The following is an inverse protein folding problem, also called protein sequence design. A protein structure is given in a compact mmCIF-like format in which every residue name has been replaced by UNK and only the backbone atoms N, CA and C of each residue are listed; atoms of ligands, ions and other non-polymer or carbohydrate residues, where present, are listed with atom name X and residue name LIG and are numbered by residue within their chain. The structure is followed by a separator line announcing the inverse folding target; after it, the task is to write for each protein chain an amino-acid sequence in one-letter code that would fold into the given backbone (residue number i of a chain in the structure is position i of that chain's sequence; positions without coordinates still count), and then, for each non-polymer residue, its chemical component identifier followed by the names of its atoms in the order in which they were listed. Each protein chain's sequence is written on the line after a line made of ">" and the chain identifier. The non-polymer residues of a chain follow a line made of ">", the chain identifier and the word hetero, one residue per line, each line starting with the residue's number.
data_IF_157148763288
#
_entry.id   IF_157148763288
#
_cell.length_a   1.000
_cell.length_b   1.000
_cell.length_c   1.000
_cell.angle_alpha   90.00
_cell.angle_beta   90.00
_cell.angle_gamma   90.00
#
_symmetry.space_group_name_H-M   'P 1'
#
loop_
_entity.id
_entity.type
_entity.pdbx_description
1 polymer ?
#
# COMPACT_ATOMS: atom_id res chain seq x y z
N UNK A 1 -6.38 4.08 9.19
CA UNK A 1 -5.21 4.10 10.03
C UNK A 1 -5.10 3.12 11.62
N UNK A 2 -6.14 3.00 11.73
CA UNK A 2 -6.44 1.76 13.25
C UNK A 2 -5.87 0.20 12.37
N UNK A 3 -5.81 -0.51 11.27
CA UNK A 3 -5.15 -1.20 10.64
C UNK A 3 -3.58 -1.63 10.71
N UNK A 4 -2.82 -0.48 10.35
CA UNK A 4 -1.68 0.02 10.30
C UNK A 4 -1.23 -0.74 11.83
N UNK A 5 -1.68 0.36 12.09
CA UNK A 5 -1.59 0.90 14.23
C UNK A 5 -1.34 -0.69 14.63
N UNK A 6 -2.52 -1.45 14.44
CA UNK A 6 -2.82 -2.72 14.86
C UNK A 6 -1.45 -3.74 14.34
N UNK A 7 -1.50 -4.17 13.51
CA UNK A 7 -0.17 -4.61 12.79
C UNK A 7 0.94 -3.99 13.29
N UNK A 8 1.27 -2.93 13.54
CA UNK A 8 2.84 -2.66 14.08
C UNK A 8 2.82 -3.35 15.82
N UNK A 9 1.75 -2.92 16.29
CA UNK A 9 1.49 -3.79 17.49
C UNK A 9 2.46 -4.77 17.40
N UNK A 10 2.28 -6.10 16.13
CA UNK A 10 2.77 -7.44 16.51
C UNK A 10 4.60 -7.05 15.70
N UNK A 11 4.71 -6.44 15.26
CA UNK A 11 6.09 -6.22 14.52
C UNK A 11 7.02 -6.43 15.55
N UNK A 12 8.53 -6.69 15.20
CA UNK A 12 9.46 -7.30 16.05
C UNK A 12 10.32 -6.15 15.22
N UNK A 13 11.16 -5.72 16.17
CA UNK A 13 12.45 -5.18 16.44
C UNK A 13 12.84 -5.50 15.16
N UNK A 14 13.71 -4.42 14.11
CA UNK A 14 14.16 -5.02 12.94
C UNK A 14 13.53 -6.09 11.83
N UNK A 15 12.02 -6.12 12.00
CA UNK A 15 10.94 -6.50 11.07
C UNK A 15 10.92 -5.65 9.95
N UNK A 16 10.36 -6.27 8.43
CA UNK A 16 9.99 -5.55 7.54
C UNK A 16 8.47 -5.95 7.20
N UNK A 17 7.81 -4.91 7.31
CA UNK A 17 6.12 -4.72 6.92
C UNK A 17 6.54 -4.16 5.35
N UNK A 18 5.70 -5.32 4.17
CA UNK A 18 5.78 -5.66 3.50
C UNK A 18 3.82 -5.02 2.92
N UNK A 19 3.33 -4.39 1.82
CA UNK A 19 2.45 -3.77 1.37
C UNK A 19 2.24 -4.13 -0.41
N UNK A 20 1.63 -4.98 -0.60
CA UNK A 20 1.33 -4.79 -1.97
C UNK A 20 -0.15 -4.64 -2.16
N UNK A 21 -0.90 -4.03 -3.02
CA UNK A 21 -2.14 -3.21 -3.50
C UNK A 21 -2.38 -2.63 -4.64
N UNK A 22 -3.32 -2.19 -5.34
CA UNK A 22 -3.56 -1.68 -6.48
C UNK A 22 -2.87 -0.01 -6.21
N UNK A 23 -2.20 0.84 -7.48
CA UNK A 23 -2.33 2.09 -7.72
C UNK A 23 -3.62 2.40 -8.04
N UNK A 24 -3.58 3.70 -7.33
CA UNK A 24 -4.79 4.80 -7.48
C UNK A 24 -5.45 4.78 -8.79
N UNK A 25 -6.54 4.49 -9.32
CA UNK A 25 -7.36 4.12 -10.59
C UNK A 25 -8.48 4.62 -10.24
N UNK A 26 -8.79 5.90 -10.84
CA UNK A 26 -10.38 6.85 -11.27
C UNK A 26 -11.07 6.34 -12.02
N UNK A 27 -10.56 5.39 -13.14
CA UNK A 27 -11.64 4.70 -13.48
C UNK A 27 -12.18 3.25 -13.00
N UNK A 28 -11.80 3.03 -11.82
CA UNK A 28 -12.38 2.39 -10.87
C UNK A 28 -13.59 3.04 -10.09
N UNK A 29 -14.92 3.28 -10.17
CA UNK A 29 -15.88 3.91 -9.51
C UNK A 29 -17.19 2.65 -9.10
N UNK A 30 -16.72 2.10 -7.91
CA UNK A 30 -17.91 1.56 -7.77
C UNK A 30 -18.10 1.61 -6.44
N UNK A 31 -19.54 1.63 -5.86
CA UNK A 31 -20.18 2.24 -3.87
C UNK A 31 -19.37 1.35 -3.11
N UNK A 32 -19.28 0.26 -3.45
CA UNK A 32 -18.26 -0.98 -2.70
C UNK A 32 -16.71 -1.42 -2.50
N UNK A 33 -16.28 -0.61 -3.79
CA UNK A 33 -14.63 -0.91 -3.78
C UNK A 33 -14.03 0.53 -3.19
N UNK A 34 -13.06 0.08 -3.29
CA UNK A 34 -11.96 1.48 -3.08
C UNK A 34 -10.93 1.16 -4.53
N UNK A 35 -10.93 2.49 -4.43
CA UNK A 35 -10.19 2.40 -6.54
C UNK A 35 -8.60 2.18 -5.95
N UNK A 36 -7.78 2.04 -5.19
CA UNK A 36 -6.25 1.83 -4.99
C UNK A 36 -5.99 3.32 -4.41
N UNK A 37 -4.89 3.02 -3.98
CA UNK A 37 -4.40 3.87 -3.06
C UNK A 37 -3.10 4.64 -3.61
N UNK A 38 -2.68 6.01 -3.46
CA UNK A 38 -1.88 7.21 -3.85
C UNK A 38 -0.39 5.91 -3.05
N UNK A 39 0.67 6.12 -3.85
CA UNK A 39 1.46 5.17 -3.10
C UNK A 39 2.21 6.36 -1.97
N UNK A 40 2.63 7.64 -2.13
CA UNK A 40 2.40 8.85 -1.65
C UNK A 40 2.05 8.74 -0.17
N UNK A 41 0.45 8.14 0.43
CA UNK A 41 -0.17 8.17 1.21
C UNK A 41 -0.18 6.90 2.19
N UNK A 42 0.37 5.74 1.59
CA UNK A 42 1.00 4.39 1.87
C UNK A 42 2.48 5.50 2.75
N UNK A 43 3.06 6.12 2.13
CA UNK A 43 4.43 6.41 2.12
C UNK A 43 4.28 6.99 3.66
N UNK A 44 3.76 8.29 3.99
CA UNK A 44 3.25 8.95 5.08
C UNK A 44 2.49 8.03 6.18
N UNK A 45 1.53 6.78 6.20
CA UNK A 45 1.03 6.29 7.07
C UNK A 45 2.22 5.21 7.43
N UNK A 46 3.21 4.67 6.91
CA UNK A 46 4.17 3.94 7.39
C UNK A 46 5.20 4.80 8.37
N UNK A 47 5.42 6.13 7.77
CA UNK A 47 6.63 7.11 8.74
C UNK A 47 5.51 7.31 9.57
N UNK A 48 4.16 7.45 10.16
CA UNK A 48 3.19 7.72 11.08
C UNK A 48 3.66 6.95 12.06
N UNK A 49 3.87 5.47 11.94
CA UNK A 49 3.69 4.20 12.77
C UNK A 49 4.70 3.52 12.96
N UNK A 50 5.78 4.54 12.59
CA UNK A 50 7.12 4.44 13.34
C UNK A 50 8.11 3.35 12.77
N UNK A 51 7.39 3.16 11.02
CA UNK A 51 8.90 2.67 10.08
C UNK A 51 9.49 3.39 9.52
N UNK A 52 10.93 3.22 8.96
CA UNK A 52 11.93 3.92 8.38
C UNK A 52 12.34 2.71 7.71
N UNK A 53 12.95 3.18 6.44
CA UNK A 53 13.84 2.76 5.32
C UNK A 53 12.81 3.04 4.24
N UNK A 54 11.47 3.53 4.37
CA UNK A 54 10.05 3.29 3.50
C UNK A 54 10.84 3.37 1.67
N UNK A 55 10.28 2.16 1.28
CA UNK A 55 10.29 2.20 -0.85
C UNK A 55 9.30 2.08 -0.68
N UNK A 56 8.89 2.96 -1.79
CA UNK A 56 7.39 2.34 -2.56
C UNK A 56 7.53 2.39 -4.20
N UNK A 57 7.34 1.18 -4.46
CA UNK A 57 7.29 1.86 -6.34
C UNK A 57 6.46 0.94 -7.12
N UNK A 58 5.91 1.16 -8.41
CA UNK A 58 4.52 0.05 -9.19
C UNK A 58 5.80 -1.09 -9.42
N UNK A 59 5.94 -2.39 -9.64
CA UNK A 59 6.05 -3.65 -9.89
C UNK A 59 5.68 -4.05 -11.10
N UNK A 60 4.17 -3.87 -11.36
CA UNK A 60 3.97 -4.53 -12.71
C UNK A 60 2.06 -3.75 -12.91
N UNK A 61 2.16 -3.73 -14.25
CA UNK A 61 0.94 -3.19 -14.98
C UNK A 61 0.56 -4.09 -15.74
N UNK A 62 -1.03 -4.08 -15.75
CA UNK A 62 -1.82 -5.24 -16.09
C UNK A 62 -3.24 -4.48 -17.42
N UNK A 63 -3.41 -5.32 -18.02
CA UNK A 63 -4.58 -5.03 -18.32
C UNK A 63 -6.09 -5.92 -17.87
N UNK A 64 -7.42 -4.94 -17.67
CA UNK A 64 -8.57 -5.49 -17.17
C UNK A 64 -8.21 -6.41 -15.65
N UNK A 65 -7.55 -6.25 -14.74
CA UNK A 65 -6.93 -6.72 -13.49
C UNK A 65 -7.61 -6.13 -12.48
N UNK A 66 -8.03 -4.56 -12.45
CA UNK A 66 -8.91 -4.28 -11.61
C UNK A 66 -10.37 -3.53 -11.92
N UNK A 67 -11.46 -4.39 -11.43
CA UNK A 67 -12.54 -4.29 -12.10
C UNK A 67 -12.78 -4.19 -13.53
N UNK A 68 -12.11 -5.49 -14.64
CA UNK A 68 -12.17 -5.22 -15.71
C UNK A 68 -11.33 -3.42 -16.31
N UNK A 69 -10.53 -3.15 -15.52
CA UNK A 69 -10.06 -1.60 -16.08
C UNK A 69 -8.32 -2.28 -15.97
N UNK A 70 -7.69 -1.50 -17.06
CA UNK A 70 -6.47 -1.47 -16.66
C UNK A 70 -6.26 -0.72 -15.57
N UNK A 71 -4.82 -1.44 -14.74
CA UNK A 71 -3.90 -1.24 -13.54
C UNK A 71 -3.13 -1.40 -13.49
N UNK A 72 -2.25 -0.79 -12.22
CA UNK A 72 -0.79 -1.06 -11.57
C UNK A 72 -1.33 -1.32 -10.33
N UNK A 73 0.27 -2.38 -9.92
CA UNK A 73 0.34 -2.97 -8.56
C UNK A 73 1.29 -1.86 -7.62
N UNK A 74 1.27 -1.67 -6.90
CA UNK A 74 2.62 -1.21 -6.07
C UNK A 74 3.10 -2.18 -5.09
N UNK A 75 4.04 -2.22 -4.53
CA UNK A 75 5.00 -2.51 -3.77
C UNK A 75 5.21 -1.48 -2.72
N UNK A 76 5.12 -1.49 -1.56
CA UNK A 76 5.58 -0.65 -0.35
C UNK A 76 6.32 -1.67 0.59
N UNK A 77 7.55 -1.16 1.52
CA UNK A 77 8.04 -1.69 2.32
C UNK A 77 8.55 -0.74 3.22
N UNK A 78 8.83 -1.05 4.30
CA UNK A 78 9.72 -0.15 5.54
C UNK A 78 9.77 -1.44 6.59
N UNK A 79 11.31 -0.81 7.21
CA UNK A 79 12.00 -1.14 8.20
C UNK A 79 10.84 -0.87 9.98
N UNK A 80 11.39 -1.84 10.52
CA UNK A 80 10.80 -1.37 12.24
C UNK A 80 11.77 -1.42 12.61
N UNK A 81 11.88 -0.12 13.56
CA UNK A 81 13.37 0.19 13.82
C UNK A 81 13.31 0.25 14.95
#
# INVERSE_FOLDING_TARGET
>A
MALLQQLATQLKRNSILIIVDFDKNENVNHPNIYNGFEQKDIHKALRKIGLSNINSHTFYQGKNIFMNKDASLFLASGQFT
#
